data_IF_440698834835
#
_entry.id   IF_440698834835
#
_cell.length_a   1.000
_cell.length_b   1.000
_cell.length_c   1.000
_cell.angle_alpha   90.00
_cell.angle_beta   90.00
_cell.angle_gamma   90.00
#
_symmetry.space_group_name_H-M   'P 1'
#
loop_
_entity.id
_entity.type
_entity.pdbx_description
1 polymer ?
#
# COMPACT_ATOMS: atom_id res chain seq x y z
N UNK A 1 -1.06 10.59 12.25
CA UNK A 1 0.19 11.04 13.05
C UNK A 1 -0.11 12.27 13.67
N UNK A 2 -1.22 13.17 13.20
CA UNK A 2 -0.73 14.26 13.71
C UNK A 2 -0.07 15.62 13.45
N UNK A 3 0.52 15.18 12.17
CA UNK A 3 1.46 15.79 11.56
C UNK A 3 0.30 17.23 10.18
N UNK A 4 -0.79 16.55 10.12
CA UNK A 4 -2.08 17.32 9.62
C UNK A 4 -3.29 17.51 10.33
N UNK A 5 -4.05 18.06 10.55
CA UNK A 5 -5.65 18.26 10.96
C UNK A 5 -6.77 17.75 10.18
N UNK A 6 -7.34 16.82 10.30
CA UNK A 6 -8.71 16.91 8.99
C UNK A 6 -9.12 18.20 9.24
N UNK A 7 -9.97 18.79 8.32
CA UNK A 7 -11.24 19.76 8.12
C UNK A 7 -12.60 19.89 8.66
N UNK A 8 -12.92 18.20 8.16
CA UNK A 8 -14.01 17.44 9.49
C UNK A 8 -13.64 16.25 9.01
N UNK A 9 -14.84 15.25 10.34
CA UNK A 9 -15.32 13.93 10.23
C UNK A 9 -13.94 13.69 11.56
N UNK A 10 -13.83 12.45 11.59
CA UNK A 10 -12.60 11.80 12.74
C UNK A 10 -12.36 11.27 12.37
N UNK A 11 -11.03 10.06 12.90
CA UNK A 11 -10.05 9.08 12.75
C UNK A 11 -9.95 8.31 14.37
N UNK A 12 -10.18 7.33 13.86
CA UNK A 12 -9.80 6.28 14.95
C UNK A 12 -8.62 6.04 15.04
N UNK A 13 -8.17 5.35 15.55
CA UNK A 13 -6.41 4.58 15.43
C UNK A 13 -6.57 3.66 16.50
N UNK A 14 -6.13 2.69 16.70
CA UNK A 14 -6.80 1.38 17.71
C UNK A 14 -7.11 1.46 18.33
N UNK A 15 -8.96 1.41 17.80
CA UNK A 15 -10.16 1.79 18.49
C UNK A 15 -10.76 3.33 19.64
N UNK A 16 -9.31 3.93 19.51
CA UNK A 16 -9.53 5.62 20.24
C UNK A 16 -9.38 6.87 19.44
N UNK A 17 -10.20 7.35 19.55
CA UNK A 17 -10.37 8.66 18.87
C UNK A 17 -9.07 9.52 18.62
N UNK A 18 -8.45 9.59 17.14
CA UNK A 18 -7.18 10.28 17.24
C UNK A 18 -5.84 9.47 17.46
N UNK A 19 -4.56 10.11 17.16
CA UNK A 19 -3.91 9.24 17.47
C UNK A 19 -2.90 10.22 18.59
N UNK A 20 -3.15 9.21 19.88
CA UNK A 20 -2.33 9.97 21.27
C UNK A 20 -0.61 9.41 21.19
N UNK A 21 -0.10 10.25 21.92
CA UNK A 21 1.61 9.85 21.61
C UNK A 21 1.88 8.52 22.21
N UNK A 22 0.35 7.74 23.10
CA UNK A 22 1.03 6.60 23.53
C UNK A 22 0.65 5.46 22.06
N UNK A 23 -0.18 5.81 21.11
CA UNK A 23 -0.56 5.42 20.14
C UNK A 23 0.79 5.35 18.90
N UNK A 24 1.03 6.51 19.09
CA UNK A 24 2.72 6.72 18.04
C UNK A 24 3.89 5.75 18.69
N UNK A 25 3.81 5.05 19.54
CA UNK A 25 4.79 4.40 20.04
C UNK A 25 4.61 2.79 19.67
N UNK A 26 3.02 2.35 18.84
CA UNK A 26 3.36 1.35 18.36
C UNK A 26 3.00 1.49 16.86
N UNK A 27 3.42 2.49 16.56
CA UNK A 27 3.51 2.71 15.18
C UNK A 27 4.66 2.63 14.30
N UNK A 28 4.88 2.42 13.22
CA UNK A 28 6.14 2.07 13.05
C UNK A 28 6.06 3.33 11.60
N UNK A 29 6.85 4.29 11.18
CA UNK A 29 6.77 4.82 9.98
C UNK A 29 7.93 4.71 8.96
N UNK A 30 7.75 4.33 7.57
CA UNK A 30 8.83 4.78 6.62
C UNK A 30 8.37 5.53 5.68
N UNK A 31 9.13 6.76 5.35
CA UNK A 31 9.23 7.63 4.42
C UNK A 31 9.59 7.09 2.75
N UNK A 32 9.19 8.04 2.01
CA UNK A 32 10.47 7.61 0.45
C UNK A 32 11.29 7.99 1.11
N UNK A 33 11.43 9.06 1.63
CA UNK A 33 12.62 10.10 1.84
C UNK A 33 12.87 9.45 3.53
N UNK A 34 14.16 9.10 3.25
CA UNK A 34 15.11 8.97 5.13
C UNK A 34 15.39 10.17 5.54
N UNK A 35 14.28 10.18 7.03
CA UNK A 35 14.23 11.29 7.75
C UNK A 35 15.34 11.83 8.52
N UNK A 36 16.57 11.31 8.74
CA UNK A 36 17.73 11.15 9.22
C UNK A 36 18.70 12.02 8.85
N UNK A 37 19.49 12.98 9.23
CA UNK A 37 20.86 13.39 9.15
C UNK A 37 21.64 12.58 8.54
N UNK A 38 21.75 12.98 6.82
CA UNK A 38 22.62 12.47 6.26
C UNK A 38 23.97 12.09 6.79
N UNK A 39 24.46 12.60 7.90
CA UNK A 39 26.22 12.21 8.26
C UNK A 39 26.15 11.63 9.47
N UNK A 40 25.02 10.57 9.89
CA UNK A 40 25.10 9.45 10.99
C UNK A 40 25.59 8.34 10.08
N UNK A 41 26.01 7.58 11.00
CA UNK A 41 25.77 5.98 11.08
C UNK A 41 25.40 5.76 11.65
N UNK A 42 24.68 4.33 11.18
CA UNK A 42 23.47 3.74 11.79
C UNK A 42 23.76 2.94 13.17
N UNK A 43 24.88 2.97 14.07
CA UNK A 43 25.36 3.13 15.18
C UNK A 43 24.97 4.20 16.02
N UNK A 44 24.88 5.38 15.37
CA UNK A 44 24.46 6.41 15.96
C UNK A 44 22.68 6.75 16.29
N UNK A 45 22.18 6.07 15.28
CA UNK A 45 20.72 6.12 14.56
C UNK A 45 20.34 4.92 15.72
N UNK A 46 20.48 4.28 15.95
CA UNK A 46 20.21 2.83 17.00
C UNK A 46 19.87 3.79 18.43
N UNK A 47 20.72 4.25 19.21
CA UNK A 47 21.12 5.22 20.20
C UNK A 47 20.05 6.25 19.68
N UNK A 48 20.02 7.05 18.77
CA UNK A 48 19.02 7.90 19.15
C UNK A 48 17.59 7.67 19.72
N UNK A 49 17.64 6.42 18.39
CA UNK A 49 15.81 5.82 18.44
C UNK A 49 15.00 5.29 20.09
N UNK A 50 16.88 4.81 20.02
CA UNK A 50 16.69 4.26 22.20
C UNK A 50 16.39 5.20 23.18
N UNK A 51 16.46 6.72 22.60
CA UNK A 51 15.88 7.83 23.14
C UNK A 51 14.59 8.34 23.31
N UNK A 52 14.20 7.79 22.14
CA UNK A 52 12.87 8.48 21.33
C UNK A 52 11.96 7.28 22.09
N UNK A 53 11.57 6.08 21.70
CA UNK A 53 11.14 4.93 21.64
C UNK A 53 11.35 4.33 23.11
N UNK A 54 10.43 4.21 23.97
CA UNK A 54 10.23 3.49 24.95
C UNK A 54 10.45 2.10 24.77
N UNK A 55 9.69 1.63 23.60
CA UNK A 55 9.75 -0.11 23.72
C UNK A 55 10.53 -0.58 22.36
N UNK A 56 11.88 0.25 22.34
CA UNK A 56 13.51 0.14 21.30
C UNK A 56 13.90 -1.06 21.78
N UNK A 57 14.16 -2.21 20.91
CA UNK A 57 14.67 -3.22 20.90
C UNK A 57 16.16 -3.23 20.39
N UNK A 58 17.32 -2.69 20.66
CA UNK A 58 18.51 -2.60 20.58
C UNK A 58 19.19 -4.00 19.93
N UNK A 59 18.83 -5.06 20.40
CA UNK A 59 19.25 -6.26 19.77
C UNK A 59 18.22 -6.78 18.12
N UNK A 60 17.02 -6.29 18.20
CA UNK A 60 16.41 -6.59 17.32
C UNK A 60 17.08 -5.71 16.35
N UNK A 61 17.46 -4.54 16.39
CA UNK A 61 17.50 -3.45 15.30
C UNK A 61 19.17 -3.77 14.83
N UNK A 62 19.64 -4.51 15.99
CA UNK A 62 21.22 -5.36 15.14
C UNK A 62 21.18 -6.31 14.32
N UNK A 63 19.94 -7.51 15.03
CA UNK A 63 19.97 -8.32 13.98
C UNK A 63 19.46 -7.41 12.65
N UNK A 64 18.63 -6.64 12.52
CA UNK A 64 18.07 -6.34 11.09
C UNK A 64 19.03 -5.60 10.40
N UNK A 65 19.99 -4.87 10.90
CA UNK A 65 21.19 -4.52 10.17
C UNK A 65 21.94 -5.67 10.04
N UNK A 66 21.98 -6.78 10.49
CA UNK A 66 22.45 -8.16 9.83
C UNK A 66 21.82 -8.39 8.78
N UNK A 67 21.01 -8.58 9.01
CA UNK A 67 20.12 -9.81 8.09
C UNK A 67 20.07 -8.83 6.28
N UNK A 68 20.12 -7.80 7.15
CA UNK A 68 19.63 -6.71 5.69
C UNK A 68 21.72 -6.09 5.13
N UNK A 69 22.50 -6.72 5.78
CA UNK A 69 23.95 -6.71 5.46
C UNK A 69 24.38 -4.98 5.03
N UNK A 70 23.83 -4.35 5.87
CA UNK A 70 24.16 -2.41 6.10
C UNK A 70 25.36 -2.59 6.81
N UNK A 71 25.99 -1.67 6.28
CA UNK A 71 27.22 -1.12 6.53
C UNK A 71 27.60 -0.36 7.71
N UNK A 72 28.07 -1.16 8.78
CA UNK A 72 28.01 -0.01 10.13
C UNK A 72 29.32 1.43 9.87
N UNK A 73 30.49 1.24 8.98
CA UNK A 73 31.18 1.75 8.81
C UNK A 73 30.91 3.23 7.27
N UNK A 74 29.92 2.95 7.20
CA UNK A 74 28.87 4.29 6.22
C UNK A 74 28.09 5.00 6.35
N UNK A 75 28.94 6.56 5.93
CA UNK A 75 27.71 7.67 6.18
C UNK A 75 26.46 7.67 5.78
N UNK A 76 25.14 7.96 6.38
CA UNK A 76 24.09 7.55 5.84
C UNK A 76 23.59 8.00 4.21
N UNK A 77 24.33 9.67 3.89
CA UNK A 77 24.48 10.15 2.42
C UNK A 77 25.39 8.55 1.50
N UNK A 78 25.92 8.28 1.95
CA UNK A 78 26.49 7.08 0.98
C UNK A 78 25.86 5.57 0.79
N UNK A 79 24.67 5.57 1.64
CA UNK A 79 23.50 4.57 1.26
C UNK A 79 23.11 4.52 -0.11
N UNK A 80 22.79 3.43 -0.78
CA UNK A 80 22.03 3.24 -1.96
C UNK A 80 20.69 3.46 -1.14
N UNK A 81 19.62 3.78 -2.32
CA UNK A 81 18.25 3.91 -1.97
C UNK A 81 17.35 2.47 -1.37
N UNK A 82 17.36 1.39 -1.84
CA UNK A 82 17.55 0.12 -1.05
C UNK A 82 18.58 0.10 0.76
N UNK A 83 19.32 0.52 0.47
CA UNK A 83 19.97 0.48 1.88
C UNK A 83 19.38 1.64 2.69
N UNK A 84 19.00 2.43 2.36
CA UNK A 84 18.21 3.38 2.82
C UNK A 84 16.74 2.89 3.13
N UNK A 85 16.05 2.22 2.40
CA UNK A 85 14.94 1.96 2.79
C UNK A 85 14.85 0.71 3.75
N UNK A 86 15.90 -0.04 3.75
CA UNK A 86 15.69 -1.25 4.33
C UNK A 86 16.29 -0.98 5.92
N UNK A 87 17.06 0.46 6.13
CA UNK A 87 17.25 1.16 7.35
C UNK A 87 16.09 1.78 8.13
N UNK A 88 15.45 2.46 7.19
CA UNK A 88 14.07 2.74 7.68
C UNK A 88 13.16 1.70 8.38
N UNK A 89 13.54 0.21 7.42
CA UNK A 89 12.40 -0.80 7.76
C UNK A 89 13.11 -1.07 9.30
N UNK A 90 14.16 -1.42 9.69
CA UNK A 90 15.29 -1.79 10.58
C UNK A 90 14.62 -1.07 12.28
N UNK A 91 14.61 0.58 11.68
CA UNK A 91 14.25 1.37 12.61
C UNK A 91 12.76 0.98 12.82
N UNK A 92 11.90 0.96 11.92
CA UNK A 92 9.85 0.86 12.09
C UNK A 92 9.99 -0.49 12.75
N UNK A 93 10.68 -1.68 12.55
CA UNK A 93 10.27 -2.91 13.42
C UNK A 93 11.06 -2.97 14.74
N UNK A 94 12.15 -2.05 14.72
CA UNK A 94 12.87 -1.92 16.27
C UNK A 94 12.49 -2.04 17.50
N UNK A 95 11.08 -1.24 17.68
CA UNK A 95 10.22 -0.50 18.87
C UNK A 95 9.10 -1.32 18.96
N UNK A 96 8.67 -2.62 18.70
CA UNK A 96 7.31 -3.49 18.64
C UNK A 96 6.36 -2.99 17.84
N UNK A 97 6.30 -2.09 17.22
CA UNK A 97 5.27 -1.19 16.47
C UNK A 97 4.34 -2.46 15.70
N UNK A 98 2.79 -1.87 15.98
CA UNK A 98 1.72 -2.94 15.31
C UNK A 98 0.89 -2.74 14.44
N UNK A 99 1.47 -1.57 13.93
CA UNK A 99 0.81 -1.01 12.72
C UNK A 99 2.56 -0.08 11.74
N UNK A 100 2.63 -1.05 10.30
CA UNK A 100 3.76 0.08 9.76
C UNK A 100 2.63 0.76 8.86
N UNK A 101 3.02 2.03 9.27
CA UNK A 101 2.89 2.90 7.41
C UNK A 101 4.00 3.29 6.46
N UNK A 102 3.86 2.63 5.43
CA UNK A 102 4.86 2.61 4.20
C UNK A 102 4.15 3.74 3.03
N UNK A 103 5.16 4.81 2.86
CA UNK A 103 5.11 5.49 1.91
C UNK A 103 6.24 4.93 0.70
N UNK A 104 5.17 4.66 -0.45
CA UNK A 104 6.31 4.31 -1.64
C UNK A 104 7.49 3.40 -1.47
N UNK A 105 7.54 2.25 -0.44
CA UNK A 105 8.67 1.57 0.26
C UNK A 105 9.42 0.53 -0.78
N UNK A 106 8.65 0.69 -2.09
CA UNK A 106 9.36 -0.27 -3.11
C UNK A 106 9.70 0.59 -4.68
N UNK A 107 9.36 1.83 -4.29
CA UNK A 107 9.57 2.68 -5.57
C UNK A 107 11.51 2.93 -5.77
N UNK A 108 11.51 2.50 -7.01
CA UNK A 108 12.79 3.26 -7.71
C UNK A 108 13.80 2.00 -7.31
N UNK A 109 13.14 1.05 -6.29
CA UNK A 109 14.02 -0.50 -5.77
C UNK A 109 14.34 -0.93 -7.00
N UNK A 110 15.97 -1.67 -7.48
CA UNK A 110 15.73 -3.28 -8.07
C UNK A 110 15.02 -4.31 -7.15
N UNK A 111 14.54 -5.21 -8.58
CA UNK A 111 13.76 -6.20 -8.42
C UNK A 111 14.41 -7.27 -7.08
N UNK A 112 15.17 -7.37 -6.67
CA UNK A 112 15.96 -8.09 -6.14
C UNK A 112 15.36 -7.88 -4.37
N UNK A 113 15.78 -6.24 -4.34
CA UNK A 113 15.54 -5.51 -2.95
C UNK A 113 14.14 -5.62 -3.00
N UNK A 114 13.35 -5.11 -4.16
CA UNK A 114 11.51 -4.87 -4.18
C UNK A 114 11.33 -6.35 -3.59
N UNK A 115 11.49 -7.45 -3.44
CA UNK A 115 10.98 -8.79 -3.47
C UNK A 115 11.66 -9.26 -2.09
N UNK A 116 12.73 -8.58 -1.69
CA UNK A 116 12.85 -9.23 0.32
C UNK A 116 11.85 -7.91 0.60
N UNK A 117 11.67 -6.84 0.03
CA UNK A 117 10.81 -5.68 1.21
C UNK A 117 9.00 -6.23 1.58
N UNK A 118 8.92 -6.64 0.48
CA UNK A 118 7.44 -7.52 -0.16
C UNK A 118 7.44 -8.71 1.00
N UNK A 119 8.45 -9.32 1.08
CA UNK A 119 8.66 -10.49 2.19
C UNK A 119 8.85 -10.09 3.67
N UNK A 120 9.08 -8.89 3.87
CA UNK A 120 9.02 -7.99 5.14
C UNK A 120 8.22 -8.43 5.14
N UNK A 121 7.22 -7.63 4.52
CA UNK A 121 5.88 -6.93 4.77
C UNK A 121 4.59 -8.44 5.49
N UNK A 122 4.87 -9.29 4.49
CA UNK A 122 4.26 -11.09 4.82
C UNK A 122 4.85 -11.48 5.97
N UNK A 123 5.46 -11.23 6.53
CA UNK A 123 6.86 -11.95 7.46
C UNK A 123 5.94 -10.77 8.78
N UNK A 124 5.77 -9.45 9.09
CA UNK A 124 5.40 -9.16 9.78
C UNK A 124 4.06 -9.04 10.44
N UNK A 125 3.05 -9.56 9.27
CA UNK A 125 1.94 -9.46 9.14
C UNK A 125 1.38 -11.04 9.63
N UNK A 126 2.19 -11.68 9.79
CA UNK A 126 2.06 -13.82 9.51
C UNK A 126 1.27 -14.19 11.17
N UNK A 127 1.56 -13.66 11.73
CA UNK A 127 0.63 -14.02 13.43
C UNK A 127 -0.67 -13.30 13.39
N UNK A 128 -1.11 -12.31 12.50
CA UNK A 128 -2.44 -11.95 12.48
C UNK A 128 -3.04 -10.91 13.50
N UNK A 129 -1.95 -10.43 14.00
CA UNK A 129 -1.60 -9.30 15.38
C UNK A 129 -1.15 -7.96 14.61
N UNK A 130 -0.12 -7.83 13.83
CA UNK A 130 -0.18 -6.95 12.87
C UNK A 130 -0.24 -6.85 11.82
N UNK A 131 -0.41 -4.81 11.49
CA UNK A 131 -1.20 -4.92 10.10
C UNK A 131 -0.06 -3.28 9.32
N UNK A 132 -0.31 -3.74 8.09
CA UNK A 132 0.58 -2.75 7.33
C UNK A 132 -0.05 -1.75 6.22
N UNK A 133 -0.05 -0.72 6.75
CA UNK A 133 -0.55 0.07 5.48
C UNK A 133 0.28 1.20 4.75
N UNK A 134 0.09 0.38 3.53
CA UNK A 134 1.25 0.51 1.92
C UNK A 134 0.29 1.70 1.17
N UNK A 135 1.18 2.70 0.81
CA UNK A 135 1.07 3.40 -1.17
C UNK A 135 1.44 3.30 -1.16
N UNK A 136 1.34 3.05 -2.71
CA UNK A 136 2.32 2.83 -3.74
C UNK A 136 1.02 2.37 -5.15
N UNK A 137 1.91 3.18 -6.34
CA UNK A 137 1.72 3.44 -7.67
C UNK A 137 2.02 1.88 -8.29
N UNK A 138 2.74 1.06 -7.74
CA UNK A 138 3.00 -0.42 -8.17
C UNK A 138 2.38 -1.38 -8.06
N UNK A 139 1.36 -1.45 -8.87
CA UNK A 139 0.10 -2.13 -8.64
C UNK A 139 0.54 -4.06 -8.22
N UNK A 140 1.20 -4.23 -9.09
CA UNK A 140 1.74 -5.55 -8.87
C UNK A 140 2.06 -5.87 -7.40
N UNK A 141 2.85 -4.96 -6.73
CA UNK A 141 3.24 -5.30 -5.52
C UNK A 141 1.86 -5.55 -4.33
N UNK A 142 1.17 -4.48 -5.03
CA UNK A 142 -0.13 -4.50 -3.54
C UNK A 142 -1.17 -5.89 -4.30
N UNK A 143 -1.09 -6.28 -5.61
CA UNK A 143 -1.51 -7.89 -6.05
C UNK A 143 -0.96 -8.72 -5.36
N UNK A 144 0.02 -8.85 -4.58
CA UNK A 144 1.35 -9.81 -3.64
C UNK A 144 0.73 -9.59 -2.45
N UNK A 145 0.73 -8.58 -1.70
CA UNK A 145 1.29 -8.49 -0.28
C UNK A 145 -0.53 -7.72 0.61
N UNK A 146 -1.01 -7.51 -0.50
CA UNK A 146 -2.11 -6.50 -0.05
C UNK A 146 -3.72 -7.31 0.17
N UNK A 147 -4.49 -7.57 1.25
CA UNK A 147 -5.69 -7.98 1.32
C UNK A 147 -7.17 -7.10 1.20
N UNK A 148 -7.22 -5.70 1.06
CA UNK A 148 -7.57 -4.53 0.80
C UNK A 148 -6.82 -3.67 -0.09
N UNK A 149 -7.72 -3.07 -0.89
CA UNK A 149 -7.38 -2.07 -1.64
C UNK A 149 -8.19 -1.15 -1.80
N UNK A 150 -7.63 -0.05 -1.42
CA UNK A 150 -8.20 1.38 -1.42
C UNK A 150 -7.73 2.11 -2.52
N UNK A 151 -8.77 3.28 -3.28
CA UNK A 151 -8.17 3.36 -4.10
C UNK A 151 -8.58 4.79 -4.03
N UNK A 152 -7.64 5.76 -4.30
CA UNK A 152 -7.61 7.75 -4.08
C UNK A 152 -7.37 8.32 -5.66
N UNK A 153 -8.50 9.05 -6.07
CA UNK A 153 -8.19 9.89 -7.28
C UNK A 153 -8.76 11.39 -6.88
N UNK A 154 -7.77 12.26 -7.20
CA UNK A 154 -8.31 13.53 -7.19
C UNK A 154 -8.63 14.22 -5.55
N UNK A 155 -8.54 13.40 -4.54
CA UNK A 155 -8.60 13.94 -3.32
C UNK A 155 -9.95 13.03 -2.97
N UNK A 156 -10.33 11.98 -3.65
CA UNK A 156 -11.74 11.49 -3.36
C UNK A 156 -11.47 10.01 -3.40
N UNK A 157 -12.08 9.12 -2.50
CA UNK A 157 -12.37 7.62 -2.67
C UNK A 157 -12.76 7.07 -3.17
N UNK A 158 -12.22 6.06 -4.72
CA UNK A 158 -12.91 5.73 -5.50
C UNK A 158 -13.50 4.27 -5.21
N UNK A 159 -12.89 3.66 -4.23
CA UNK A 159 -12.85 2.20 -4.16
C UNK A 159 -12.43 2.38 -3.00
N UNK A 160 -12.81 1.26 -2.01
CA UNK A 160 -12.01 0.48 -0.95
C UNK A 160 -12.78 -0.84 -0.76
N UNK A 161 -11.91 -2.00 -1.32
CA UNK A 161 -12.25 -3.42 -1.35
C UNK A 161 -11.45 -4.43 -1.26
N UNK A 162 -11.89 -5.89 -0.49
CA UNK A 162 -11.03 -6.90 -0.83
C UNK A 162 -10.73 -7.22 -2.45
N UNK A 163 -9.03 -6.96 -2.14
CA UNK A 163 -8.41 -7.31 -3.30
C UNK A 163 -8.87 -8.60 -3.98
N UNK A 164 -9.19 -10.06 -3.48
CA UNK A 164 -9.87 -11.17 -4.44
C UNK A 164 -11.08 -10.54 -4.72
N UNK A 165 -12.24 -9.88 -3.90
CA UNK A 165 -13.34 -9.47 -4.79
C UNK A 165 -13.19 -8.94 -5.74
N UNK A 166 -11.76 -7.72 -5.79
CA UNK A 166 -11.67 -7.42 -6.92
C UNK A 166 -11.35 -8.08 -8.38
N UNK A 167 -10.22 -9.16 -7.98
CA UNK A 167 -9.41 -10.00 -8.80
C UNK A 167 -10.39 -10.98 -9.55
N UNK A 168 -11.27 -11.59 -8.78
CA UNK A 168 -12.25 -12.60 -9.03
C UNK A 168 -13.73 -12.32 -9.35
N UNK A 169 -14.30 -11.40 -8.80
CA UNK A 169 -15.70 -10.37 -9.22
C UNK A 169 -15.48 -9.60 -10.20
N UNK A 170 -14.98 -8.62 -10.12
CA UNK A 170 -14.87 -7.62 -11.50
C UNK A 170 -14.22 -7.88 -12.69
N UNK A 171 -14.52 -7.08 -13.66
CA UNK A 171 -14.16 -7.61 -14.93
C UNK A 171 -14.39 -5.91 -16.18
N UNK A 172 -14.12 -6.75 -17.28
CA UNK A 172 -14.49 -5.61 -18.08
C UNK A 172 -15.17 -6.04 -19.33
N UNK A 173 -16.32 -5.16 -19.24
CA UNK A 173 -17.55 -5.93 -20.74
C UNK A 173 -16.86 -5.00 -21.64
N UNK A 174 -17.04 -5.51 -23.24
CA UNK A 174 -16.85 -4.67 -24.22
C UNK A 174 -17.81 -5.40 -25.28
N UNK A 175 -18.54 -3.83 -25.66
CA UNK A 175 -20.05 -3.99 -26.54
C UNK A 175 -19.37 -3.01 -27.15
N UNK A 176 -20.79 -2.87 -28.24
CA UNK A 176 -20.63 -1.20 -29.24
C UNK A 176 -21.47 -0.06 -27.71
N UNK A 177 -21.84 0.87 -27.93
CA UNK A 177 -22.24 1.76 -27.17
C UNK A 177 -23.68 1.76 -26.91
N UNK A 178 -24.34 1.32 -27.33
CA UNK A 178 -25.88 0.81 -27.41
C UNK A 178 -26.19 -0.07 -26.24
N UNK A 179 -25.41 -1.20 -26.40
CA UNK A 179 -25.12 -2.54 -25.55
C UNK A 179 -24.84 -1.76 -24.23
N UNK A 180 -23.75 -1.41 -24.46
CA UNK A 180 -23.19 -0.74 -22.91
C UNK A 180 -24.02 -0.27 -22.44
N UNK A 181 -24.62 1.02 -22.99
CA UNK A 181 -25.34 2.04 -22.32
C UNK A 181 -26.85 1.20 -21.45
N UNK A 182 -27.31 0.27 -21.79
CA UNK A 182 -28.71 -0.49 -21.90
C UNK A 182 -28.43 -1.16 -20.61
N UNK A 183 -26.98 -1.63 -19.93
CA UNK A 183 -26.49 -2.66 -18.74
C UNK A 183 -26.88 -1.27 -17.71
N UNK A 184 -27.95 -2.77 -17.09
CA UNK A 184 -28.30 -1.99 -15.61
C UNK A 184 -27.09 -1.62 -14.77
N UNK A 185 -27.42 -0.27 -14.17
CA UNK A 185 -26.58 0.71 -13.42
C UNK A 185 -26.47 -0.93 -12.32
N UNK A 186 -26.97 -1.80 -11.79
CA UNK A 186 -26.56 -2.30 -10.63
C UNK A 186 -25.21 -3.06 -10.31
N UNK A 187 -24.80 -3.34 -11.90
CA UNK A 187 -23.60 -4.33 -12.68
C UNK A 187 -22.72 -3.59 -12.66
N UNK A 188 -22.45 -2.58 -12.74
CA UNK A 188 -21.45 -1.43 -13.35
C UNK A 188 -20.99 -0.49 -12.23
N UNK A 189 -19.97 -0.25 -12.18
CA UNK A 189 -19.41 0.85 -11.41
C UNK A 189 -19.19 1.90 -12.10
N UNK A 190 -18.49 1.64 -13.07
CA UNK A 190 -18.36 2.59 -14.51
C UNK A 190 -18.45 2.56 -15.87
N UNK A 191 -18.74 3.09 -16.94
CA UNK A 191 -18.57 3.49 -18.12
C UNK A 191 -17.93 3.87 -19.09
N UNK A 192 -17.23 3.40 -20.14
CA UNK A 192 -16.02 4.33 -20.45
C UNK A 192 -16.43 4.13 -22.61
N UNK A 193 -16.84 5.37 -23.01
CA UNK A 193 -17.02 5.07 -24.67
C UNK A 193 -15.69 5.66 -25.00
N UNK A 194 -15.44 4.47 -25.75
CA UNK A 194 -13.96 4.84 -26.68
C UNK A 194 -14.64 5.15 -28.15
N UNK A 195 -13.54 5.55 -29.37
CA UNK A 195 -14.12 5.98 -30.70
C UNK A 195 -14.69 4.59 -31.70
N UNK A 196 -14.40 3.40 -31.23
CA UNK A 196 -14.17 1.88 -31.40
C UNK A 196 -15.17 1.31 -30.96
N UNK A 197 -14.99 1.18 -29.66
CA UNK A 197 -15.49 0.26 -28.73
C UNK A 197 -16.07 1.04 -27.34
N UNK A 198 -16.72 0.37 -25.92
CA UNK A 198 -17.20 1.03 -25.39
C UNK A 198 -17.07 0.02 -24.09
N UNK A 199 -16.65 0.44 -23.04
CA UNK A 199 -16.01 -0.73 -21.87
C UNK A 199 -17.08 -0.43 -21.04
N UNK A 200 -17.47 -1.61 -19.91
CA UNK A 200 -18.32 -1.34 -19.02
C UNK A 200 -17.17 -1.94 -17.74
N UNK A 201 -17.15 -1.28 -16.45
CA UNK A 201 -16.70 -1.77 -15.69
C UNK A 201 -17.46 -2.93 -14.57
N UNK A 202 -17.43 -3.62 -14.40
CA UNK A 202 -18.92 -5.26 -13.69
C UNK A 202 -18.05 -5.51 -12.67
N UNK A 203 -19.04 -5.57 -11.76
CA UNK A 203 -18.68 -5.94 -10.15
C UNK A 203 -18.81 -6.55 -9.73
N UNK A 204 -19.94 -7.82 -10.17
CA UNK A 204 -19.91 -9.48 -10.23
C UNK A 204 -19.70 -9.85 -11.46
N UNK A 205 -19.20 -9.97 -12.10
CA UNK A 205 -19.13 -11.36 -13.56
C UNK A 205 -19.89 -12.56 -13.23
N UNK A 206 -20.02 -12.87 -12.41
CA UNK A 206 -20.88 -14.02 -12.29
C UNK A 206 -22.20 -13.64 -12.54
N UNK A 207 -22.54 -12.74 -11.54
CA UNK A 207 -24.08 -12.37 -11.89
C UNK A 207 -24.20 -11.86 -13.22
N UNK A 208 -23.73 -10.93 -13.85
CA UNK A 208 -23.35 -10.36 -14.98
C UNK A 208 -23.64 -11.16 -15.92
N UNK A 209 -22.75 -12.41 -16.14
CA UNK A 209 -23.03 -13.03 -17.04
C UNK A 209 -23.81 -14.34 -17.18
N UNK A 210 -24.40 -14.38 -15.86
CA UNK A 210 -26.31 -15.03 -16.26
C UNK A 210 -27.14 -14.24 -16.75
N UNK A 211 -26.98 -12.88 -16.41
CA UNK A 211 -28.18 -11.78 -16.69
C UNK A 211 -27.80 -11.11 -18.29
N UNK A 212 -26.31 -11.22 -18.88
CA UNK A 212 -25.61 -10.49 -20.11
C UNK A 212 -24.93 -12.39 -20.75
N UNK A 213 -25.64 -12.75 -21.15
CA UNK A 213 -24.88 -14.31 -21.70
C UNK A 213 -23.96 -13.92 -22.96
N UNK A 214 -24.55 -13.25 -23.53
CA UNK A 214 -24.36 -12.76 -25.25
C UNK A 214 -22.69 -11.72 -24.70
N UNK A 215 -22.75 -11.50 -23.68
CA UNK A 215 -21.31 -9.98 -23.32
C UNK A 215 -20.28 -10.37 -22.91
N UNK A 216 -18.91 -10.95 -23.58
CA UNK A 216 -17.92 -11.22 -22.76
C UNK A 216 -17.16 -10.35 -21.70
N UNK A 217 -16.98 -10.73 -20.69
CA UNK A 217 -16.56 -10.34 -19.99
C UNK A 217 -15.04 -10.61 -18.90
N UNK A 218 -14.13 -10.04 -19.40
CA UNK A 218 -12.90 -10.30 -19.47
C UNK A 218 -12.26 -9.92 -18.03
N UNK A 219 -11.12 -10.65 -17.28
CA UNK A 219 -11.50 -10.27 -15.80
C UNK A 219 -10.15 -9.45 -15.70
N UNK A 220 -9.99 -8.90 -14.51
CA UNK A 220 -9.39 -7.31 -14.50
C UNK A 220 -8.56 -7.17 -13.59
N UNK A 221 -7.12 -6.88 -13.70
CA UNK A 221 -6.53 -6.91 -12.80
C UNK A 221 -6.05 -4.96 -12.18
N UNK A 222 -5.20 -4.86 -11.53
CA UNK A 222 -5.06 -3.69 -10.62
C UNK A 222 -5.08 -2.44 -11.34
N UNK A 223 -3.79 -2.63 -12.57
CA UNK A 223 -3.78 -1.88 -13.54
C UNK A 223 -4.80 -0.96 -14.47
N UNK A 224 -5.55 -2.44 -14.42
CA UNK A 224 -7.01 -1.91 -15.93
C UNK A 224 -7.49 -1.32 -14.92
N UNK A 225 -8.18 -1.83 -13.27
CA UNK A 225 -8.88 -0.72 -12.58
C UNK A 225 -8.95 0.23 -12.43
N UNK A 226 -7.61 0.75 -12.19
CA UNK A 226 -7.13 1.97 -11.87
C UNK A 226 -7.14 2.60 -12.92
N UNK A 227 -6.63 2.33 -14.32
CA UNK A 227 -7.42 3.18 -15.63
C UNK A 227 -8.85 3.23 -16.11
N UNK A 228 -9.26 2.23 -15.56
CA UNK A 228 -11.06 2.22 -15.64
C UNK A 228 -11.60 3.59 -14.46
N UNK A 229 -11.08 3.93 -13.05
CA UNK A 229 -11.51 4.39 -12.43
C UNK A 229 -10.78 5.92 -12.74
N UNK A 230 -9.65 6.17 -13.32
CA UNK A 230 -9.28 7.55 -13.64
C UNK A 230 -9.37 8.01 -15.02
N UNK A 231 -10.12 7.22 -15.79
CA UNK A 231 -10.35 7.59 -16.80
C UNK A 231 -11.49 8.77 -16.93
N UNK A 232 -11.33 10.05 -17.57
CA UNK A 232 -12.54 11.00 -17.90
C UNK A 232 -13.34 10.48 -19.13
N UNK A 233 -14.34 10.11 -18.62
CA UNK A 233 -15.76 9.91 -20.02
C UNK A 233 -15.63 8.65 -20.14
#
# INVERSE_FOLDING_TARGET
>A
LGMTSPDSGSISVFGHAGCSAKDREDIGVVFDELPFAQTLFISHLGRIMKGIYQNWDQKQYEEYLQKFALPDRKELKDFSRGMKMKLSLAVALSHNAKLLILDEPTSGLDPVVRAEILDIFLDFISDGEHSVLVSSHITSDLEKVADYITFIHQGKLMLCENKDNIIYGYGIAKADKATIDAIDSQFVLKKKHGKYDSEALVIDRAAFSRQYPEILVDPINLDELMLMLCSDK
#
